data_IF_646864570229
#
_entry.id   IF_646864570229
#
_cell.length_a   1.000
_cell.length_b   1.000
_cell.length_c   1.000
_cell.angle_alpha   90.00
_cell.angle_beta   90.00
_cell.angle_gamma   90.00
#
_symmetry.space_group_name_H-M   'P 1'
#
loop_
_entity.id
_entity.type
_entity.pdbx_description
1 polymer ?
#
# COMPACT_ATOMS: atom_id res chain seq x y z
N UNK A 1 20.37 18.47 -35.20
CA UNK A 1 19.33 19.17 -34.40
C UNK A 1 17.43 18.10 -34.89
N UNK A 2 17.53 17.52 -35.74
CA UNK A 2 16.06 16.49 -36.01
C UNK A 2 15.97 15.36 -35.17
N UNK A 3 16.99 14.63 -34.47
CA UNK A 3 17.02 13.81 -33.48
C UNK A 3 16.85 13.68 -32.41
N UNK A 4 16.83 15.28 -31.54
CA UNK A 4 15.98 15.51 -30.11
C UNK A 4 14.78 15.72 -30.09
N UNK A 5 13.64 15.89 -31.35
CA UNK A 5 12.31 15.82 -31.56
C UNK A 5 12.29 14.46 -32.14
N UNK A 6 13.04 13.49 -32.33
CA UNK A 6 12.74 11.94 -32.67
C UNK A 6 12.90 11.61 -30.94
N UNK A 7 13.69 11.59 -30.28
CA UNK A 7 14.03 11.34 -28.28
C UNK A 7 12.84 11.82 -27.91
N UNK A 8 11.81 12.88 -28.12
CA UNK A 8 11.00 13.57 -27.29
C UNK A 8 9.81 12.61 -27.24
N UNK A 9 9.66 12.06 -28.92
CA UNK A 9 8.13 11.83 -29.48
C UNK A 9 8.48 10.04 -28.80
N UNK A 10 9.23 9.34 -28.94
CA UNK A 10 9.67 7.96 -28.32
C UNK A 10 9.29 8.08 -27.00
N UNK A 11 9.81 9.01 -26.12
CA UNK A 11 9.63 9.32 -24.68
C UNK A 11 8.61 9.54 -24.48
N UNK A 12 7.56 9.96 -24.86
CA UNK A 12 6.42 10.46 -24.52
C UNK A 12 5.28 9.30 -25.16
N UNK A 13 5.55 8.45 -26.20
CA UNK A 13 4.76 7.30 -26.57
C UNK A 13 5.08 6.14 -25.33
N UNK A 14 6.48 6.07 -25.57
CA UNK A 14 6.77 5.23 -24.06
C UNK A 14 5.64 4.93 -22.78
N UNK A 15 5.85 6.28 -22.60
CA UNK A 15 4.99 6.71 -21.35
C UNK A 15 3.37 6.38 -21.46
N UNK A 16 2.92 6.23 -22.60
CA UNK A 16 1.70 6.09 -23.25
C UNK A 16 1.69 4.30 -22.93
N UNK A 17 2.22 3.87 -23.11
CA UNK A 17 2.33 2.13 -23.25
C UNK A 17 2.36 2.12 -21.34
N UNK A 18 2.78 2.59 -20.60
CA UNK A 18 2.90 2.15 -19.04
C UNK A 18 1.70 2.82 -18.72
N UNK A 19 0.76 3.71 -19.12
CA UNK A 19 -0.68 3.82 -18.62
C UNK A 19 -1.67 3.03 -18.91
N UNK A 20 -1.79 2.09 -19.74
CA UNK A 20 -2.09 0.83 -20.38
C UNK A 20 -2.69 -0.21 -19.85
N UNK A 21 -2.61 -0.63 -18.53
CA UNK A 21 -3.37 -1.46 -17.17
C UNK A 21 -4.05 -0.41 -16.14
N UNK A 22 -5.09 0.15 -16.69
CA UNK A 22 -6.54 -0.16 -15.86
C UNK A 22 -7.14 -1.17 -16.27
N UNK A 23 -6.32 -2.12 -15.13
CA UNK A 23 -7.56 -2.75 -14.79
C UNK A 23 -8.91 -2.38 -13.69
N UNK A 24 -9.69 -2.56 -14.16
CA UNK A 24 -11.29 -2.13 -13.38
C UNK A 24 -11.22 -2.93 -12.22
N UNK A 25 -10.50 -3.01 -11.06
CA UNK A 25 -10.53 -3.30 -10.48
C UNK A 25 -11.59 -3.58 -9.02
N UNK A 26 -13.09 -3.30 -9.73
CA UNK A 26 -13.68 -3.40 -8.80
C UNK A 26 -15.00 -4.94 -8.83
N UNK A 27 -14.40 -5.66 -9.09
CA UNK A 27 -15.04 -6.91 -9.76
C UNK A 27 -14.31 -8.29 -8.71
N UNK A 28 -13.19 -8.00 -8.28
CA UNK A 28 -12.62 -8.62 -7.27
C UNK A 28 -12.87 -8.54 -5.83
N UNK A 29 -13.60 -7.33 -5.17
CA UNK A 29 -13.66 -6.76 -3.79
C UNK A 29 -15.12 -7.25 -3.63
N UNK A 30 -16.21 -8.13 -4.25
CA UNK A 30 -17.31 -8.68 -3.72
C UNK A 30 -17.90 -10.10 -3.54
N UNK A 31 -16.39 -10.58 -2.65
CA UNK A 31 -16.80 -12.22 -1.76
C UNK A 31 -16.37 -11.53 -0.84
N UNK A 32 -17.06 -11.00 0.59
CA UNK A 32 -16.05 -10.80 2.01
C UNK A 32 -17.42 -11.39 2.66
N UNK A 33 -17.43 -12.31 3.24
CA UNK A 33 -18.02 -13.72 4.00
C UNK A 33 -17.94 -13.04 5.83
N UNK A 34 -16.86 -12.07 5.75
CA UNK A 34 -16.13 -11.42 7.22
C UNK A 34 -16.00 -10.20 7.38
N UNK A 35 -16.40 -9.61 8.37
CA UNK A 35 -16.99 -8.00 8.85
C UNK A 35 -15.55 -7.57 8.88
N UNK A 36 -14.90 -7.73 7.86
CA UNK A 36 -13.85 -6.36 7.70
C UNK A 36 -13.62 -5.57 6.59
N UNK A 37 -13.37 -4.53 6.94
CA UNK A 37 -13.29 -3.39 5.98
C UNK A 37 -12.28 -2.67 5.94
N UNK A 38 -11.85 -1.71 5.05
CA UNK A 38 -10.66 -0.70 4.69
C UNK A 38 -10.99 0.77 5.20
N UNK A 39 -10.85 1.44 6.05
CA UNK A 39 -11.50 2.46 6.58
C UNK A 39 -12.13 2.59 7.58
N UNK A 40 -12.35 1.05 8.41
CA UNK A 40 -13.36 0.62 9.23
C UNK A 40 -13.49 1.57 10.66
N UNK A 41 -12.68 2.52 10.99
CA UNK A 41 -12.12 3.49 11.78
C UNK A 41 -12.80 4.79 11.57
N UNK A 42 -12.76 4.70 10.37
CA UNK A 42 -13.40 6.57 9.82
C UNK A 42 -13.98 7.21 10.82
N UNK A 43 -14.98 6.61 10.98
CA UNK A 43 -15.92 7.38 11.95
C UNK A 43 -16.02 7.45 13.55
N UNK A 44 -14.95 6.72 14.33
CA UNK A 44 -14.58 6.25 15.45
C UNK A 44 -13.68 6.76 15.80
N UNK A 45 -12.69 6.68 14.85
CA UNK A 45 -11.00 7.26 14.85
C UNK A 45 -10.50 7.63 13.72
N UNK A 46 -10.13 8.71 12.96
CA UNK A 46 -10.30 8.86 11.68
C UNK A 46 -8.59 8.84 12.14
N UNK A 47 -7.98 9.35 13.09
CA UNK A 47 -6.60 9.14 12.97
C UNK A 47 -5.50 8.10 13.49
N UNK A 48 -6.59 6.66 13.79
CA UNK A 48 -5.83 5.72 14.03
C UNK A 48 -4.93 4.74 13.67
N UNK A 49 -4.72 4.91 11.88
CA UNK A 49 -3.28 4.25 11.16
C UNK A 49 -2.58 5.27 11.18
N UNK A 50 -3.02 6.73 10.94
CA UNK A 50 -2.13 7.72 11.09
C UNK A 50 -0.75 7.78 12.79
N UNK A 51 -1.83 7.51 13.72
CA UNK A 51 -0.86 7.75 15.08
C UNK A 51 -0.54 6.76 14.68
N UNK A 52 -1.11 5.21 14.67
CA UNK A 52 0.33 3.94 14.79
C UNK A 52 1.42 4.04 14.09
N UNK A 53 0.93 4.33 12.45
CA UNK A 53 2.26 4.76 11.80
C UNK A 53 3.14 5.70 12.69
N UNK A 54 2.83 6.73 13.20
CA UNK A 54 4.04 7.73 13.68
C UNK A 54 4.73 7.38 14.32
N UNK A 55 3.94 6.87 15.39
CA UNK A 55 4.75 6.07 16.65
C UNK A 55 5.42 5.08 16.01
N UNK A 56 5.08 3.94 15.06
CA UNK A 56 6.10 2.68 15.04
C UNK A 56 7.23 3.66 13.74
N UNK A 57 7.15 4.88 12.98
CA UNK A 57 8.25 5.14 12.50
C UNK A 57 9.38 5.85 13.62
N UNK A 58 8.60 6.27 15.02
CA UNK A 58 9.87 6.40 15.84
C UNK A 58 10.72 5.70 16.45
N UNK A 59 9.91 4.44 16.89
CA UNK A 59 10.10 3.35 17.30
C UNK A 59 11.41 2.33 15.87
N UNK A 60 10.75 2.05 14.99
CA UNK A 60 12.14 1.43 14.49
C UNK A 60 12.90 2.24 14.14
N UNK A 61 13.10 3.52 14.06
CA UNK A 61 14.34 4.79 14.22
C UNK A 61 15.04 4.17 14.97
N UNK A 62 14.79 3.45 16.67
CA UNK A 62 15.38 3.00 17.77
C UNK A 62 16.18 1.70 17.47
N UNK A 63 14.62 1.03 17.05
CA UNK A 63 15.68 -0.14 17.08
C UNK A 63 14.91 -1.06 15.45
N UNK A 64 15.85 -1.22 14.37
CA UNK A 64 15.00 -1.47 13.36
C UNK A 64 14.50 -3.12 13.26
N UNK A 65 15.04 -3.95 14.14
CA UNK A 65 14.41 -5.39 14.31
C UNK A 65 12.68 -5.20 14.61
N UNK A 66 12.57 -4.03 15.17
CA UNK A 66 11.04 -3.91 15.53
C UNK A 66 10.05 -4.98 14.43
N UNK A 67 10.00 -3.90 13.17
CA UNK A 67 8.82 -4.52 12.19
C UNK A 67 8.64 -6.13 12.08
N UNK A 68 9.90 -6.66 12.20
CA UNK A 68 10.15 -8.53 12.03
C UNK A 68 9.32 -8.62 13.47
N UNK A 69 9.61 -8.17 14.22
CA UNK A 69 8.82 -8.84 15.32
C UNK A 69 7.69 -8.74 16.09
N UNK A 70 6.91 -7.34 15.45
CA UNK A 70 5.73 -6.92 15.12
C UNK A 70 5.18 -7.63 14.34
N UNK A 71 5.86 -8.24 13.23
CA UNK A 71 5.25 -9.46 11.95
C UNK A 71 5.12 -10.46 13.12
N UNK A 72 6.23 -10.74 13.42
CA UNK A 72 6.29 -12.30 13.98
C UNK A 72 5.20 -12.57 15.53
N UNK A 73 4.78 -11.34 16.18
CA UNK A 73 3.74 -11.31 16.94
C UNK A 73 2.30 -11.62 16.61
N UNK A 74 1.72 -11.09 15.12
CA UNK A 74 0.84 -10.28 14.49
C UNK A 74 0.61 -12.22 14.30
N UNK A 75 1.28 -13.14 13.18
CA UNK A 75 1.46 -14.04 13.07
C UNK A 75 1.54 -15.17 14.17
N UNK A 76 1.90 -15.09 15.16
CA UNK A 76 1.86 -16.42 16.37
C UNK A 76 0.21 -16.09 16.89
N UNK A 77 0.03 -14.73 17.24
CA UNK A 77 -1.59 -14.74 17.93
C UNK A 77 -2.60 -15.19 16.71
N UNK A 78 -2.23 -15.09 15.68
CA UNK A 78 -3.35 -16.12 14.80
C UNK A 78 -3.71 -17.07 14.39
N UNK A 79 -1.81 -18.04 14.19
CA UNK A 79 -1.68 -19.07 14.45
C UNK A 79 -1.65 -20.23 14.96
N UNK A 80 -1.07 -19.49 16.42
CA UNK A 80 -1.20 -20.35 17.64
C UNK A 80 -2.80 -20.24 18.34
N UNK A 81 -3.83 -21.16 18.01
CA UNK A 81 -5.08 -21.16 18.91
C UNK A 81 -4.81 -22.55 19.46
#
# INVERSE_FOLDING_TARGET
MKNLSVLCVIFLGLVSSIAATQEDDSLWAKNCHGGLQEDYYQKSCPKAEAIIAHLLAGFIKQDASLPAKLLRLHFHDCFVR
#
